data_IF_944555027032
#
_entry.id   IF_944555027032
#
_cell.length_a   1.000
_cell.length_b   1.000
_cell.length_c   1.000
_cell.angle_alpha   90.00
_cell.angle_beta   90.00
_cell.angle_gamma   90.00
#
_symmetry.space_group_name_H-M   'P 1'
#
loop_
_entity.id
_entity.type
_entity.pdbx_description
1 polymer ?
#
# COMPACT_ATOMS: atom_id res chain seq x y z
N UNK A 1 5.51 -13.27 15.53
CA UNK A 1 6.79 -12.30 16.24
C UNK A 1 7.64 -12.16 15.74
N UNK A 2 7.55 -10.68 16.31
CA UNK A 2 9.51 -10.33 15.49
C UNK A 2 10.43 -11.29 16.82
N UNK A 3 11.43 -11.69 16.91
CA UNK A 3 12.50 -12.22 17.54
C UNK A 3 13.55 -11.06 18.07
N UNK A 4 13.41 -10.17 18.13
CA UNK A 4 14.20 -8.97 18.34
C UNK A 4 13.70 -7.56 18.30
N UNK A 5 13.29 -6.76 19.42
CA UNK A 5 12.55 -5.52 19.87
C UNK A 5 13.37 -4.36 18.95
N UNK A 6 12.68 -3.30 18.60
CA UNK A 6 14.11 -2.18 18.46
C UNK A 6 15.37 -1.46 18.82
N UNK A 7 15.34 -1.95 20.66
CA UNK A 7 15.56 -1.33 21.52
C UNK A 7 16.81 -2.90 21.65
N UNK A 8 16.32 -3.55 21.76
CA UNK A 8 17.41 -4.74 21.99
C UNK A 8 18.84 -4.91 20.51
N UNK A 9 18.06 -4.30 19.78
CA UNK A 9 18.55 -3.90 17.85
C UNK A 9 19.59 -2.69 18.13
N UNK A 10 19.10 -1.67 18.44
CA UNK A 10 20.17 -0.66 19.23
C UNK A 10 21.20 -0.64 20.13
N UNK A 11 20.93 -1.61 21.38
CA UNK A 11 21.45 -2.21 22.17
C UNK A 11 22.81 -2.52 21.27
N UNK A 12 22.73 -4.04 20.76
CA UNK A 12 23.72 -4.81 19.78
C UNK A 12 24.35 -3.63 19.08
N UNK A 13 24.19 -2.25 17.87
CA UNK A 13 24.46 -1.38 17.44
C UNK A 13 25.36 -1.02 18.37
N UNK A 14 24.83 -0.55 19.56
CA UNK A 14 25.55 0.97 20.15
C UNK A 14 26.53 0.02 20.84
N UNK A 15 26.59 -1.01 21.30
CA UNK A 15 28.07 -2.47 21.60
C UNK A 15 28.83 -2.70 20.76
N UNK A 16 28.67 -2.44 19.40
CA UNK A 16 29.62 -2.64 18.07
C UNK A 16 30.26 -0.81 18.07
N UNK A 17 29.71 0.34 18.07
CA UNK A 17 29.81 1.46 17.64
C UNK A 17 30.85 2.15 18.82
N UNK A 18 30.12 2.08 20.36
CA UNK A 18 30.89 2.52 21.14
C UNK A 18 31.62 1.85 21.82
N UNK A 19 31.57 0.48 21.56
CA UNK A 19 32.29 -0.76 22.43
C UNK A 19 33.44 -0.93 21.43
N UNK A 20 34.42 -2.19 22.78
CA UNK A 20 35.22 -3.23 21.63
C UNK A 20 34.95 -4.22 21.32
N UNK A 21 33.28 -4.38 21.27
CA UNK A 21 32.94 -5.72 21.06
C UNK A 21 32.90 -6.30 18.99
N UNK A 22 33.22 -7.34 19.14
CA UNK A 22 33.24 -7.35 17.31
C UNK A 22 31.62 -8.16 16.79
N UNK A 23 31.42 -8.21 15.61
CA UNK A 23 30.14 -8.64 15.55
C UNK A 23 29.76 -10.04 16.02
N UNK A 24 30.74 -11.08 16.04
CA UNK A 24 30.39 -12.34 15.94
C UNK A 24 30.12 -12.44 17.99
N UNK A 25 31.43 -11.74 18.61
CA UNK A 25 30.89 -11.45 20.37
C UNK A 25 29.45 -11.21 20.58
N UNK A 26 29.18 -10.07 20.04
CA UNK A 26 27.60 -9.53 20.40
C UNK A 26 26.83 -10.80 19.65
N UNK A 27 26.80 -11.23 18.63
CA UNK A 27 25.96 -12.15 17.91
C UNK A 27 25.78 -13.35 18.84
N UNK A 28 27.31 -13.49 19.33
CA UNK A 28 27.23 -15.17 20.49
C UNK A 28 26.09 -14.76 21.35
N UNK A 29 26.61 -13.54 22.06
CA UNK A 29 26.11 -13.11 23.47
C UNK A 29 24.61 -13.07 23.30
N UNK A 30 23.83 -12.46 22.33
CA UNK A 30 22.26 -12.37 22.13
C UNK A 30 21.81 -13.65 21.21
N UNK A 31 22.25 -14.80 21.27
CA UNK A 31 22.20 -15.47 20.15
C UNK A 31 21.80 -15.64 18.95
N UNK A 32 22.18 -14.68 17.93
CA UNK A 32 22.45 -14.15 16.63
C UNK A 32 23.69 -14.34 15.82
N UNK A 33 23.68 -15.03 14.47
CA UNK A 33 24.68 -14.77 13.38
C UNK A 33 25.15 -13.38 13.20
N UNK A 34 26.34 -13.17 13.14
CA UNK A 34 27.49 -11.95 13.52
C UNK A 34 26.77 -11.12 11.83
N UNK A 35 26.30 -11.98 10.99
CA UNK A 35 25.85 -11.06 9.60
C UNK A 35 24.48 -10.32 9.76
N UNK A 36 23.82 -10.92 11.04
CA UNK A 36 22.43 -9.92 11.47
C UNK A 36 22.95 -9.02 12.02
N UNK A 37 23.76 -9.05 13.29
CA UNK A 37 24.48 -7.64 13.49
C UNK A 37 25.43 -6.91 12.62
N UNK A 38 25.85 -7.53 11.45
CA UNK A 38 26.22 -6.58 9.77
C UNK A 38 25.30 -5.92 9.61
N UNK A 39 24.12 -6.63 9.88
CA UNK A 39 23.24 -5.65 8.95
C UNK A 39 22.31 -4.74 9.56
N UNK A 40 22.12 -4.93 11.17
CA UNK A 40 21.74 -3.71 12.03
C UNK A 40 22.31 -2.89 12.21
N UNK A 41 23.76 -2.71 11.77
CA UNK A 41 24.68 -1.33 12.03
C UNK A 41 24.84 -0.57 10.88
N UNK A 42 24.91 -1.72 9.65
CA UNK A 42 24.55 -0.98 8.44
C UNK A 42 22.75 -0.09 7.80
N UNK A 43 21.62 -1.08 8.62
CA UNK A 43 21.15 -0.12 8.46
C UNK A 43 20.88 1.16 9.29
N UNK A 44 21.13 1.20 10.74
CA UNK A 44 21.65 2.09 11.37
C UNK A 44 22.67 3.30 10.81
N UNK A 45 23.61 3.11 9.97
CA UNK A 45 24.38 4.30 9.69
C UNK A 45 23.50 5.05 8.42
N UNK A 46 22.53 4.26 7.91
CA UNK A 46 21.97 4.84 6.56
C UNK A 46 20.48 5.67 7.44
N UNK A 47 20.12 4.99 8.28
CA UNK A 47 18.70 5.60 8.84
C UNK A 47 18.81 5.98 10.32
N UNK A 48 19.60 5.72 10.72
CA UNK A 48 19.48 6.06 12.10
C UNK A 48 18.68 5.20 13.38
N UNK A 49 18.04 5.89 13.68
CA UNK A 49 16.73 5.02 14.69
C UNK A 49 15.53 4.60 13.89
N UNK A 50 15.16 5.64 12.84
CA UNK A 50 14.48 5.31 11.56
C UNK A 50 14.58 3.65 11.16
N UNK A 51 15.77 3.15 10.92
CA UNK A 51 16.24 1.75 10.60
C UNK A 51 15.05 0.82 11.53
N UNK A 52 14.89 0.48 12.54
CA UNK A 52 13.96 -0.50 13.59
C UNK A 52 12.47 -0.10 13.63
N UNK A 53 12.43 0.89 13.09
CA UNK A 53 10.66 1.38 12.72
C UNK A 53 10.14 0.47 11.85
N UNK A 54 9.29 -0.09 12.51
CA UNK A 54 8.56 -1.19 11.69
C UNK A 54 7.47 -0.59 10.49
N UNK A 55 8.18 -0.77 8.97
CA UNK A 55 7.20 -0.10 8.07
C UNK A 55 6.50 -1.55 7.02
N UNK A 56 5.09 -1.17 6.88
CA UNK A 56 4.60 -1.86 6.05
C UNK A 56 4.71 -1.47 4.55
N UNK A 57 5.61 -1.50 3.73
CA UNK A 57 6.04 -1.44 2.67
C UNK A 57 5.58 -1.82 1.27
N UNK A 58 5.10 -1.54 0.47
CA UNK A 58 4.64 -2.13 -1.09
C UNK A 58 5.65 -1.33 -1.74
N UNK A 59 6.42 -2.48 -2.85
CA UNK A 59 7.39 -1.92 -3.55
C UNK A 59 6.39 -1.64 -4.82
N UNK A 60 6.81 -0.59 -5.41
CA UNK A 60 6.20 -0.57 -6.85
C UNK A 60 6.80 -1.15 -7.71
N UNK A 61 6.91 -1.60 -8.89
CA UNK A 61 7.43 -2.16 -10.37
C UNK A 61 8.83 -1.64 -10.30
N UNK A 62 8.70 -0.06 -10.69
CA UNK A 62 9.57 0.86 -11.02
C UNK A 62 10.75 1.15 -9.64
N UNK A 63 10.27 1.20 -8.60
CA UNK A 63 11.41 1.18 -7.31
C UNK A 63 12.08 0.13 -7.45
N UNK A 64 11.31 -1.45 -7.25
CA UNK A 64 12.54 -2.26 -7.67
C UNK A 64 13.69 -2.33 -8.36
N UNK A 65 13.14 -2.11 -9.73
CA UNK A 65 13.94 -1.81 -10.91
C UNK A 65 15.22 -0.86 -10.41
N UNK A 66 14.51 0.36 -9.47
CA UNK A 66 15.54 1.60 -9.74
C UNK A 66 16.50 1.21 -8.44
N UNK A 67 16.31 0.30 -7.87
CA UNK A 67 17.06 -0.31 -6.59
C UNK A 67 17.58 -1.65 -7.31
N UNK A 68 17.69 -2.25 -8.24
CA UNK A 68 18.51 -3.83 -9.14
C UNK A 68 19.68 -2.19 -9.71
N UNK A 69 19.05 -1.69 -10.29
CA UNK A 69 20.22 -0.27 -10.96
C UNK A 69 20.88 0.01 -10.14
N UNK A 70 20.52 0.75 -9.17
CA UNK A 70 21.53 1.11 -8.23
C UNK A 70 22.47 0.37 -8.36
N UNK A 71 22.26 -1.44 -7.24
CA UNK A 71 23.23 -2.07 -7.05
C UNK A 71 23.84 -2.49 -8.33
N UNK A 72 23.45 -2.03 -9.36
CA UNK A 72 24.42 -2.56 -10.35
C UNK A 72 25.17 -1.70 -10.58
N UNK A 73 25.18 -0.41 -10.77
CA UNK A 73 25.50 0.37 -11.16
C UNK A 73 26.90 1.41 -10.04
N UNK A 74 26.67 0.99 -8.93
CA UNK A 74 27.62 1.55 -7.80
C UNK A 74 28.25 0.00 -7.29
N UNK A 75 28.17 -0.77 -7.74
CA UNK A 75 28.95 -2.17 -7.39
C UNK A 75 27.90 -2.76 -6.23
N UNK A 76 27.20 -2.25 -5.28
CA UNK A 76 26.57 -2.08 -3.83
C UNK A 76 26.40 -3.61 -3.58
N UNK A 77 26.77 -3.79 -2.01
CA UNK A 77 26.43 -5.24 -1.78
C UNK A 77 24.61 -5.41 -1.07
N UNK A 78 23.70 -6.34 -1.33
CA UNK A 78 22.52 -6.43 -1.25
C UNK A 78 22.19 -6.03 0.31
N UNK A 79 23.21 -5.89 1.20
CA UNK A 79 22.88 -5.60 2.65
C UNK A 79 23.02 -4.13 2.53
N UNK A 80 24.11 -3.28 1.94
CA UNK A 80 24.03 -1.62 2.09
C UNK A 80 23.25 -1.39 0.78
N UNK A 81 22.82 -1.59 -0.12
CA UNK A 81 21.34 -1.58 -0.74
C UNK A 81 20.18 -0.86 -0.46
N UNK A 82 20.52 -2.50 0.56
CA UNK A 82 18.88 -2.51 1.42
C UNK A 82 18.93 -1.29 2.66
N UNK A 83 20.32 -0.97 2.90
CA UNK A 83 20.09 -0.38 4.49
C UNK A 83 20.02 1.45 3.82
N UNK A 84 20.27 1.85 1.95
CA UNK A 84 20.33 3.20 1.52
C UNK A 84 19.07 3.02 1.37
N UNK A 85 17.90 2.27 0.55
CA UNK A 85 16.77 2.04 0.26
C UNK A 85 15.51 1.88 0.76
N UNK A 86 16.26 1.85 2.26
CA UNK A 86 15.50 1.17 4.14
C UNK A 86 14.29 0.36 3.88
N UNK A 87 15.08 -1.12 2.92
CA UNK A 87 14.56 -2.47 3.01
C UNK A 87 14.89 -2.87 4.17
N UNK A 88 13.49 -3.53 4.63
CA UNK A 88 13.91 -4.13 5.94
C UNK A 88 14.69 -5.27 5.77
N UNK A 89 14.72 -5.95 4.74
CA UNK A 89 15.27 -7.50 4.31
C UNK A 89 16.39 -7.10 3.06
N UNK A 90 17.69 -7.71 3.48
CA UNK A 90 18.46 -7.43 2.43
C UNK A 90 18.31 -9.16 1.12
N UNK A 91 17.48 -9.76 1.52
CA UNK A 91 16.80 -11.46 1.09
C UNK A 91 16.00 -10.74 -0.06
N UNK A 92 15.15 -9.88 0.13
CA UNK A 92 14.11 -9.02 -0.92
C UNK A 92 14.64 -8.57 -1.65
N UNK A 93 15.60 -7.95 -1.92
CA UNK A 93 16.18 -7.62 -3.43
C UNK A 93 16.92 -8.98 -4.09
N UNK A 94 17.20 -9.66 -3.27
CA UNK A 94 17.67 -10.75 -3.47
C UNK A 94 17.08 -11.79 -4.65
N UNK A 95 15.58 -11.63 -3.83
CA UNK A 95 14.45 -12.05 -4.49
C UNK A 95 14.18 -11.34 -6.13
N UNK A 96 14.13 -10.39 -5.61
CA UNK A 96 13.93 -9.18 -6.97
C UNK A 96 14.88 -9.84 -8.10
N UNK A 97 15.90 -9.68 -7.65
CA UNK A 97 16.99 -10.16 -8.65
C UNK A 97 16.92 -10.98 -9.18
N UNK A 98 16.47 -12.30 -8.67
CA UNK A 98 16.30 -13.23 -9.35
C UNK A 98 14.98 -13.45 -10.20
N UNK A 99 14.35 -13.09 -9.42
CA UNK A 99 13.06 -12.65 -10.84
C UNK A 99 13.04 -12.01 -11.94
N UNK A 100 13.77 -10.84 -11.71
CA UNK A 100 13.96 -9.91 -12.94
C UNK A 100 14.95 -10.90 -13.88
N UNK A 101 15.81 -11.50 -13.67
CA UNK A 101 17.03 -12.50 -14.43
C UNK A 101 15.76 -13.95 -15.09
N UNK A 102 15.08 -14.34 -14.36
CA UNK A 102 14.42 -15.45 -14.48
C UNK A 102 13.33 -15.21 -15.52
N UNK A 103 12.28 -14.00 -14.98
CA UNK A 103 10.98 -14.35 -15.60
C UNK A 103 11.08 -13.09 -16.11
N UNK A 104 12.16 -11.70 -16.20
CA UNK A 104 11.99 -10.31 -16.80
C UNK A 104 11.67 -9.32 -16.08
N UNK A 105 10.96 -8.06 -16.54
CA UNK A 105 10.79 -7.03 -15.89
C UNK A 105 9.15 -7.31 -15.52
N UNK A 106 8.27 -7.99 -16.57
CA UNK A 106 7.01 -8.33 -15.41
C UNK A 106 6.71 -8.41 -14.60
N UNK A 107 7.98 -9.94 -14.29
CA UNK A 107 8.07 -10.09 -13.04
C UNK A 107 7.92 -9.50 -11.36
N UNK A 108 8.37 -8.54 -11.52
CA UNK A 108 8.49 -7.98 -10.66
C UNK A 108 7.07 -6.64 -10.09
N UNK A 109 6.15 -7.08 -11.08
CA UNK A 109 4.62 -6.44 -10.49
C UNK A 109 4.15 -6.83 -9.29
N UNK A 110 4.22 -6.35 -8.40
CA UNK A 110 3.34 -6.62 -7.08
C UNK A 110 1.57 -7.33 -7.23
N UNK A 111 2.11 -8.76 -7.66
CA UNK A 111 0.75 -9.65 -7.75
C UNK A 111 -0.12 -9.07 -6.15
N UNK A 112 -1.17 -8.76 -6.18
CA UNK A 112 -2.41 -8.69 -5.23
C UNK A 112 -2.23 -9.92 -4.22
N UNK A 113 -1.95 -9.35 -3.28
CA UNK A 113 -1.87 -10.08 -1.88
C UNK A 113 -2.99 -10.48 -1.61
N UNK A 114 -3.77 -11.86 -2.28
CA UNK A 114 -4.90 -11.82 -1.52
C UNK A 114 -5.60 -13.63 -1.75
N UNK A 115 -6.69 -14.01 -1.04
CA UNK A 115 -7.28 -14.87 -1.96
C UNK A 115 -8.16 -14.23 -3.32
N UNK A 116 -7.95 -14.50 -4.30
CA UNK A 116 -9.47 -14.09 -5.26
C UNK A 116 -10.86 -13.63 -4.21
N UNK A 117 -11.20 -12.37 -4.06
CA UNK A 117 -12.16 -12.04 -3.25
C UNK A 117 -13.67 -13.38 -4.15
N UNK A 118 -13.85 -14.32 -2.85
CA UNK A 118 -15.07 -14.70 -3.41
C UNK A 118 -15.94 -14.06 -4.09
N UNK A 119 -16.82 -14.06 -5.06
CA UNK A 119 -18.00 -13.42 -5.65
C UNK A 119 -19.12 -13.63 -4.78
N UNK A 120 -18.64 -12.70 -3.90
CA UNK A 120 -20.52 -12.77 -3.47
C UNK A 120 -20.85 -11.87 -4.90
N UNK A 121 -22.04 -12.82 -4.86
CA UNK A 121 -22.93 -12.05 -5.66
C UNK A 121 -23.90 -10.82 -4.46
N UNK A 122 -23.08 -9.79 -4.13
CA UNK A 122 -23.82 -9.08 -3.29
C UNK A 122 -24.05 -7.91 -4.65
N UNK A 123 -25.27 -8.04 -4.88
CA UNK A 123 -26.12 -6.72 -5.70
C UNK A 123 -25.92 -5.11 -4.84
N UNK A 124 -24.70 -4.82 -4.89
CA UNK A 124 -25.00 -3.06 -4.14
C UNK A 124 -23.64 -2.82 -5.62
N UNK A 125 -24.68 -1.73 -6.10
CA UNK A 125 -24.56 -0.68 -7.09
C UNK A 125 -23.39 -0.27 -6.93
N UNK A 126 -22.42 0.11 -7.91
CA UNK A 126 -21.25 0.49 -7.47
C UNK A 126 -21.44 1.86 -7.78
N UNK A 127 -21.42 3.21 -6.82
CA UNK A 127 -21.38 4.01 -6.76
C UNK A 127 -20.21 4.57 -7.88
N UNK A 128 -20.69 4.27 -9.19
CA UNK A 128 -19.44 4.49 -10.20
C UNK A 128 -19.78 6.51 -9.83
N UNK A 129 -18.34 6.91 -9.63
CA UNK A 129 -18.44 8.52 -9.32
C UNK A 129 -17.81 8.99 -11.18
N UNK A 130 -19.02 9.28 -11.57
CA UNK A 130 -19.53 9.54 -12.89
C UNK A 130 -19.08 10.73 -13.68
N UNK A 131 -18.09 10.83 -14.17
CA UNK A 131 -17.49 11.44 -15.26
C UNK A 131 -18.25 12.35 -15.60
N UNK A 132 -18.78 13.54 -15.03
CA UNK A 132 -19.82 14.98 -15.82
C UNK A 132 -18.77 14.68 -17.09
N UNK A 133 -19.86 13.95 -18.28
CA UNK A 133 -19.93 14.49 -19.78
C UNK A 133 -19.99 13.33 -20.48
N UNK A 134 -20.42 12.13 -20.00
CA UNK A 134 -20.38 11.17 -20.75
C UNK A 134 -22.14 11.34 -21.32
N UNK A 135 -22.32 10.37 -22.28
CA UNK A 135 -23.87 10.94 -23.46
C UNK A 135 -24.62 10.45 -22.72
N UNK A 136 -24.34 8.94 -21.61
CA UNK A 136 -24.97 8.23 -20.74
C UNK A 136 -25.21 8.40 -20.04
N UNK A 137 -24.46 9.30 -18.97
CA UNK A 137 -25.14 10.63 -18.13
C UNK A 137 -26.36 11.23 -18.08
N UNK A 138 -25.84 11.96 -19.26
CA UNK A 138 -26.97 13.01 -19.62
C UNK A 138 -28.22 12.17 -20.04
N UNK A 139 -28.15 11.30 -20.54
CA UNK A 139 -29.51 10.27 -21.02
C UNK A 139 -30.52 10.16 -19.24
N UNK A 140 -29.25 9.46 -18.57
CA UNK A 140 -30.37 9.35 -16.95
C UNK A 140 -30.68 10.44 -16.37
N UNK A 141 -29.78 11.55 -16.68
CA UNK A 141 -30.89 12.67 -16.12
C UNK A 141 -31.55 13.39 -16.77
N UNK A 142 -31.80 12.99 -18.05
CA UNK A 142 -32.82 13.26 -18.87
C UNK A 142 -34.21 12.78 -18.03
N UNK A 143 -34.21 11.34 -18.10
CA UNK A 143 -35.07 10.74 -17.75
C UNK A 143 -35.44 10.71 -16.30
N UNK A 144 -34.68 10.73 -15.07
CA UNK A 144 -35.18 11.30 -13.75
C UNK A 144 -35.47 12.85 -14.23
N UNK A 145 -35.43 13.43 -14.57
CA UNK A 145 -35.74 15.02 -15.04
C UNK A 145 -37.47 15.09 -15.36
N UNK A 146 -37.50 13.94 -15.99
CA UNK A 146 -38.46 13.63 -17.16
C UNK A 146 -39.17 13.25 -15.74
N UNK A 147 -39.08 12.15 -15.12
CA UNK A 147 -40.13 11.73 -13.77
C UNK A 147 -40.29 12.80 -12.99
N UNK A 148 -39.23 13.14 -12.44
CA UNK A 148 -39.81 14.39 -11.44
C UNK A 148 -40.96 15.35 -12.10
N UNK A 149 -40.31 15.94 -13.18
CA UNK A 149 -41.49 16.66 -14.24
C UNK A 149 -43.28 15.63 -14.14
N UNK A 150 -43.14 14.90 -14.33
CA UNK A 150 -44.29 13.56 -14.39
C UNK A 150 -45.10 13.74 -13.03
N UNK A 151 -43.91 13.33 -11.69
CA UNK A 151 -45.00 13.54 -10.39
C UNK A 151 -44.90 14.64 -10.10
N UNK A 152 -44.32 16.15 -10.44
CA UNK A 152 -44.70 17.12 -9.89
C UNK A 152 -46.03 17.74 -10.78
N UNK A 153 -46.46 17.28 -12.28
CA UNK A 153 -47.93 17.88 -13.02
C UNK A 153 -49.05 16.68 -12.16
N UNK A 154 -48.51 15.31 -11.87
CA UNK A 154 -49.89 15.11 -11.63
C UNK A 154 -49.75 15.42 -10.25
N UNK A 155 -49.21 16.05 -9.10
CA UNK A 155 -49.41 16.52 -7.80
C UNK A 155 -50.30 17.78 -8.39
N UNK A 156 -49.70 18.92 -9.29
CA UNK A 156 -50.39 20.00 -9.40
C UNK A 156 -51.74 19.70 -9.99
N UNK A 157 -52.40 18.26 -10.71
CA UNK A 157 -53.45 18.45 -10.94
C UNK A 157 -54.55 17.65 -9.89
N UNK A 158 -54.04 17.13 -8.84
CA UNK A 158 -54.58 16.83 -7.52
C UNK A 158 -54.51 17.65 -6.68
N UNK A 159 -53.86 18.75 -6.75
CA UNK A 159 -54.34 20.27 -6.09
C UNK A 159 -55.11 20.84 -6.40
N UNK A 160 -55.16 21.08 -7.70
CA UNK A 160 -56.39 21.86 -8.50
C UNK A 160 -57.81 20.75 -8.35
N UNK A 161 -57.80 19.73 -8.42
CA UNK A 161 -58.77 18.92 -8.18
C UNK A 161 -59.50 19.08 -6.70
N UNK A 162 -58.42 18.93 -5.85
CA UNK A 162 -59.30 19.53 -4.85
C UNK A 162 -59.37 21.00 -4.09
N UNK A 163 -58.64 21.87 -4.57
CA UNK A 163 -59.65 23.27 -5.31
C UNK A 163 -60.57 23.47 -5.36
N UNK A 164 -61.05 22.57 -6.97
CA UNK A 164 -62.10 22.59 -7.53
C UNK A 164 -62.75 21.92 -6.77
N UNK A 165 -62.88 21.54 -5.78
CA UNK A 165 -63.97 20.33 -4.81
C UNK A 165 -64.14 21.47 -3.77
N UNK A 166 -65.87 21.86 -3.71
CA UNK A 166 -66.50 22.88 -2.87
C UNK A 166 -66.06 22.05 -1.19
N UNK A 167 -64.92 22.64 -0.38
CA UNK A 167 -64.83 22.49 1.04
C UNK A 167 -66.45 22.56 1.98
N UNK A 168 -67.21 21.57 1.75
CA UNK A 168 -68.01 21.22 2.98
C UNK A 168 -67.89 21.72 4.59
N UNK A 169 -67.96 23.09 5.19
CA UNK A 169 -67.48 23.10 6.46
C UNK A 169 -68.52 22.31 7.24
N UNK A 170 -68.22 22.10 8.21
CA UNK A 170 -69.43 21.62 8.91
C UNK A 170 -68.93 22.68 10.10
#
# INVERSE_FOLDING_TARGET
>A
MAKFSAEEKLQAVNRYLYGTESYRTIGKSIGVNHKAIQKWVKQFEYNDVNAFIKQCTSYTQQFKLDVLNYMTEFGTSAIETAAIFNIPAPSTIVVWKKQLETYGVDALQSKKKGRPSMKKESNKQSKQVLVEGSTEALQAEIQRLRMENEYLKKLNALVQAKEKSPRKTK
#
